data_IF_641760806411
#
_entry.id   IF_641760806411
#
_cell.length_a   1.000
_cell.length_b   1.000
_cell.length_c   1.000
_cell.angle_alpha   90.00
_cell.angle_beta   90.00
_cell.angle_gamma   90.00
#
_symmetry.space_group_name_H-M   'P 1'
#
loop_
_entity.id
_entity.type
_entity.pdbx_description
1 polymer ?
#
# COMPACT_ATOMS: atom_id res chain seq x y z
N UNK A 1 28.28 20.53 -35.11
CA UNK A 1 28.31 19.46 -33.98
C UNK A 1 27.74 18.78 -33.38
N UNK A 2 26.94 17.52 -34.14
CA UNK A 2 25.27 16.89 -33.67
C UNK A 2 26.01 15.97 -33.28
N UNK A 3 26.55 15.29 -31.98
CA UNK A 3 26.51 14.36 -31.50
C UNK A 3 25.43 13.04 -31.98
N UNK A 4 26.31 12.02 -32.51
CA UNK A 4 25.15 11.23 -32.92
C UNK A 4 24.29 9.68 -32.07
N UNK A 5 23.20 9.74 -31.61
CA UNK A 5 22.49 8.88 -30.74
C UNK A 5 23.01 7.55 -31.59
N UNK A 6 23.79 6.77 -31.03
CA UNK A 6 24.27 5.50 -31.19
C UNK A 6 23.50 4.48 -30.45
N UNK A 7 22.80 3.51 -31.75
CA UNK A 7 21.44 2.55 -31.27
C UNK A 7 21.98 1.45 -30.45
N UNK A 8 20.79 1.70 -29.06
CA UNK A 8 20.17 0.71 -28.16
C UNK A 8 20.09 -0.62 -29.12
N UNK A 9 20.97 -1.59 -28.99
CA UNK A 9 20.11 -2.48 -29.36
C UNK A 9 20.03 -3.30 -28.04
N UNK A 10 18.75 -3.47 -27.53
CA UNK A 10 18.04 -3.31 -26.40
C UNK A 10 17.81 -4.09 -26.32
N UNK A 11 18.36 -5.49 -25.07
CA UNK A 11 18.12 -6.58 -24.43
C UNK A 11 16.82 -6.22 -23.86
N UNK A 12 15.18 -6.62 -23.73
CA UNK A 12 14.33 -5.91 -23.43
C UNK A 12 13.91 -5.93 -22.08
N UNK A 13 14.66 -6.69 -21.44
CA UNK A 13 15.00 -7.04 -19.53
C UNK A 13 15.27 -6.38 -18.89
N UNK A 14 16.79 -5.78 -19.61
CA UNK A 14 17.56 -4.85 -18.61
C UNK A 14 17.42 -3.91 -18.26
N UNK A 15 16.77 -3.29 -19.51
CA UNK A 15 16.31 -1.47 -19.14
C UNK A 15 14.97 -1.23 -18.62
N UNK A 16 13.72 -2.16 -18.40
CA UNK A 16 13.37 -2.98 -17.16
C UNK A 16 13.36 -2.48 -15.50
N UNK A 17 14.12 -3.21 -15.14
CA UNK A 17 15.47 -3.19 -13.88
C UNK A 17 15.70 -1.26 -13.54
N UNK A 18 16.22 -0.92 -14.52
CA UNK A 18 16.90 0.29 -14.64
C UNK A 18 16.03 1.83 -14.40
N UNK A 19 14.97 1.43 -15.00
CA UNK A 19 13.88 2.47 -14.69
C UNK A 19 12.90 2.80 -13.71
N UNK A 20 13.32 1.64 -12.75
CA UNK A 20 12.90 1.80 -11.31
C UNK A 20 13.99 1.22 -9.89
N UNK A 21 15.81 1.87 -11.03
CA UNK A 21 16.55 1.70 -9.58
C UNK A 21 16.17 3.15 -8.85
N UNK A 22 15.55 2.88 -7.27
CA UNK A 22 15.63 3.70 -6.35
C UNK A 22 17.45 3.87 -6.09
N UNK A 23 17.62 5.03 -5.24
CA UNK A 23 18.92 5.35 -4.60
C UNK A 23 18.80 4.77 -3.36
N UNK A 24 19.81 4.00 -2.99
CA UNK A 24 19.77 3.71 -0.68
C UNK A 24 19.26 4.45 -0.38
N UNK A 25 19.40 5.81 -0.25
CA UNK A 25 18.71 6.96 0.23
C UNK A 25 16.97 6.99 -0.23
N UNK A 26 16.97 6.96 -1.30
CA UNK A 26 15.36 6.77 -1.77
C UNK A 26 14.68 5.87 -0.98
N UNK A 27 15.54 4.56 -0.84
CA UNK A 27 15.03 3.13 -0.28
C UNK A 27 14.82 3.68 1.26
N UNK A 28 15.74 4.08 2.08
CA UNK A 28 16.03 4.49 3.46
C UNK A 28 14.47 5.43 3.48
N UNK A 29 13.94 6.05 2.92
CA UNK A 29 13.08 6.95 3.15
C UNK A 29 11.51 6.34 2.57
N UNK A 30 11.50 5.40 1.74
CA UNK A 30 10.20 4.52 1.67
C UNK A 30 10.00 3.62 2.90
N UNK A 31 11.10 3.39 3.72
CA UNK A 31 10.40 2.43 4.63
C UNK A 31 10.25 3.63 6.03
N UNK A 32 11.06 4.97 6.26
CA UNK A 32 10.75 6.12 7.13
C UNK A 32 9.47 6.48 6.96
N UNK A 33 9.03 6.65 5.91
CA UNK A 33 7.74 7.12 5.22
C UNK A 33 6.36 6.50 5.53
N UNK A 34 6.74 5.12 5.83
CA UNK A 34 5.65 4.18 6.19
C UNK A 34 4.95 4.81 7.11
N UNK A 35 5.25 5.74 8.33
CA UNK A 35 5.20 6.38 9.84
C UNK A 35 3.98 6.89 9.71
N UNK A 36 3.94 7.72 8.28
CA UNK A 36 2.73 8.65 8.47
C UNK A 36 1.91 8.51 8.53
N UNK A 37 1.27 7.07 7.39
CA UNK A 37 -0.28 6.52 7.76
C UNK A 37 -0.74 6.09 9.10
N UNK A 38 0.19 5.41 10.15
CA UNK A 38 0.20 5.27 10.93
C UNK A 38 0.30 5.76 12.06
N UNK A 39 0.70 7.02 12.44
CA UNK A 39 0.98 8.51 13.06
C UNK A 39 -0.39 8.75 13.08
N UNK A 40 -0.70 8.67 12.12
CA UNK A 40 -2.07 9.24 11.53
C UNK A 40 -3.26 8.30 12.25
N UNK A 41 -3.62 7.46 12.13
CA UNK A 41 -4.63 6.42 12.77
C UNK A 41 -3.90 6.26 14.01
N UNK A 42 -2.75 6.52 14.58
CA UNK A 42 -2.50 6.44 16.23
C UNK A 42 -3.05 8.23 16.59
N UNK A 43 -3.08 9.04 16.28
CA UNK A 43 -3.69 10.37 16.51
C UNK A 43 -5.31 10.58 16.59
N UNK A 44 -5.92 9.77 15.28
CA UNK A 44 -7.47 9.38 15.51
C UNK A 44 -7.87 8.31 16.12
N UNK A 45 -6.79 7.37 16.74
CA UNK A 45 -7.65 6.41 17.96
C UNK A 45 -7.18 7.09 19.17
N UNK A 46 -5.97 7.81 19.31
CA UNK A 46 -5.95 8.70 20.69
C UNK A 46 -7.18 9.47 20.89
N UNK A 47 -7.52 10.31 20.36
CA UNK A 47 -8.32 11.22 20.36
C UNK A 47 -9.85 11.06 20.14
N UNK A 48 -10.27 9.76 19.64
CA UNK A 48 -11.35 9.18 19.49
C UNK A 48 -11.56 8.19 20.49
N UNK A 49 -10.89 7.13 20.57
CA UNK A 49 -11.11 6.12 21.67
C UNK A 49 -12.06 4.90 21.09
N UNK A 50 -12.21 5.39 19.86
CA UNK A 50 -12.86 4.09 19.34
C UNK A 50 -12.28 2.99 18.56
N UNK A 51 -12.62 1.91 19.03
CA UNK A 51 -12.66 0.73 18.89
C UNK A 51 -12.70 -0.11 17.23
N UNK A 52 -13.03 0.53 16.82
CA UNK A 52 -12.37 -0.32 15.09
C UNK A 52 -11.92 0.87 14.33
N UNK A 53 -11.29 2.22 15.18
CA UNK A 53 -10.48 3.14 14.41
C UNK A 53 -8.61 2.41 15.04
N UNK A 54 -8.84 1.93 16.48
CA UNK A 54 -7.53 1.11 17.18
C UNK A 54 -7.23 -0.28 16.39
N UNK A 55 -8.45 -1.09 15.63
CA UNK A 55 -8.62 -2.16 14.74
C UNK A 55 -7.38 -1.77 13.29
N UNK A 56 -8.24 -0.31 12.90
CA UNK A 56 -7.45 0.24 11.72
C UNK A 56 -5.33 0.48 12.14
N UNK A 57 -5.31 0.98 13.18
CA UNK A 57 -4.06 1.57 13.93
C UNK A 57 -3.31 -0.25 14.13
N UNK A 58 -4.23 -0.75 14.95
CA UNK A 58 -3.30 -2.00 14.69
C UNK A 58 -2.80 -3.19 13.85
N UNK A 59 -3.70 -3.45 11.98
CA UNK A 59 -3.39 -3.43 11.17
C UNK A 59 -1.91 -2.35 10.63
N UNK A 60 -2.04 -1.71 10.53
CA UNK A 60 -0.56 -0.44 10.23
C UNK A 60 0.30 -0.87 11.16
N UNK A 61 -0.18 -1.22 12.29
CA UNK A 61 1.60 -1.30 13.19
C UNK A 61 1.99 -2.76 13.10
N UNK A 62 0.90 -3.76 12.36
CA UNK A 62 1.26 -4.83 12.00
C UNK A 62 2.28 -4.71 10.86
N UNK A 63 2.14 -3.84 9.92
CA UNK A 63 2.73 -4.01 8.31
C UNK A 63 4.02 -3.61 8.49
N UNK A 64 3.90 -1.79 9.19
CA UNK A 64 5.24 -0.89 9.16
C UNK A 64 6.76 -1.60 9.66
N UNK A 65 6.83 -2.90 10.61
CA UNK A 65 7.80 -3.31 10.91
C UNK A 65 8.94 -3.85 9.57
N UNK A 66 7.38 -4.40 8.74
CA UNK A 66 8.33 -5.47 7.66
C UNK A 66 8.38 -4.74 6.62
N UNK A 67 7.71 -4.07 6.51
CA UNK A 67 7.71 -3.10 5.33
C UNK A 67 8.90 -2.30 5.05
N UNK A 68 9.23 -1.44 6.71
CA UNK A 68 10.67 -0.79 6.96
C UNK A 68 11.95 -1.56 6.84
N UNK A 69 11.81 -2.54 7.42
CA UNK A 69 12.58 -3.89 7.47
C UNK A 69 13.18 -4.24 5.74
N UNK A 70 11.95 -4.37 4.99
CA UNK A 70 12.31 -4.82 3.40
C UNK A 70 12.95 -3.57 2.87
N UNK A 71 12.46 -2.23 2.72
CA UNK A 71 13.27 -1.54 2.79
C UNK A 71 14.37 -0.60 2.76
N UNK A 72 14.59 -1.04 4.53
CA UNK A 72 16.14 -0.63 4.81
C UNK A 72 17.36 -2.28 4.23
N UNK A 73 16.51 -3.22 4.04
CA UNK A 73 17.43 -4.52 3.86
C UNK A 73 18.27 -3.73 1.95
N UNK A 74 16.46 -3.57 1.33
CA UNK A 74 17.47 -3.33 -0.66
C UNK A 74 17.82 -1.50 -0.29
N UNK A 75 18.14 -0.94 0.69
CA UNK A 75 18.85 0.87 0.58
C UNK A 75 20.27 -0.14 1.06
N UNK A 76 20.30 -1.23 1.98
CA UNK A 76 21.58 -1.82 2.49
C UNK A 76 22.51 -2.90 0.90
N UNK A 77 21.69 -2.78 -0.20
CA UNK A 77 22.16 -3.56 -0.90
C UNK A 77 21.57 -5.52 -0.63
N UNK A 78 21.26 -5.66 0.26
CA UNK A 78 21.21 -7.02 0.50
C UNK A 78 20.41 -7.90 -0.69
N UNK A 79 20.01 -7.23 -1.68
CA UNK A 79 19.18 -8.61 -2.42
C UNK A 79 19.58 -8.13 -3.90
N UNK A 80 19.72 -9.67 -4.87
CA UNK A 80 20.55 -9.24 -6.15
C UNK A 80 19.23 -8.71 -6.95
N UNK A 81 17.70 -9.35 -6.87
CA UNK A 81 16.80 -8.65 -7.26
C UNK A 81 15.57 -8.10 -5.92
N UNK A 82 15.42 -6.83 -6.24
CA UNK A 82 14.55 -6.35 -5.34
C UNK A 82 13.32 -6.18 -5.60
N UNK A 83 12.35 -6.54 -6.47
CA UNK A 83 11.34 -6.69 -7.06
C UNK A 83 10.94 -8.59 -7.15
N UNK A 84 11.81 -9.09 -6.80
CA UNK A 84 11.51 -10.84 -6.18
C UNK A 84 12.44 -11.09 -5.23
N UNK A 85 12.00 -10.80 -3.73
CA UNK A 85 12.95 -11.51 -3.36
C UNK A 85 11.64 -12.07 -1.55
N UNK A 86 11.99 -12.82 -0.94
CA UNK A 86 11.35 -12.96 -0.08
C UNK A 86 10.61 -11.69 1.08
N UNK A 87 11.70 -11.05 1.87
CA UNK A 87 10.89 -9.94 2.06
C UNK A 87 10.17 -9.09 1.32
N UNK A 88 10.10 -9.00 0.56
CA UNK A 88 9.35 -8.05 -0.24
C UNK A 88 7.95 -8.93 -0.38
N UNK A 89 7.74 -10.54 -0.44
CA UNK A 89 6.62 -11.48 -0.50
C UNK A 89 5.76 -11.15 0.62
N UNK A 90 6.77 -11.15 1.88
CA UNK A 90 6.59 -10.90 3.19
C UNK A 90 5.66 -10.17 3.58
N UNK A 91 6.19 -8.56 2.86
CA UNK A 91 5.82 -7.07 3.24
C UNK A 91 4.15 -7.00 2.51
N UNK A 92 3.99 -7.49 1.39
CA UNK A 92 2.92 -7.65 0.56
C UNK A 92 1.87 -8.52 1.19
N UNK A 93 2.30 -9.28 1.82
CA UNK A 93 1.25 -10.81 2.69
C UNK A 93 1.26 -9.92 3.92
N UNK A 94 1.81 -9.09 4.36
CA UNK A 94 1.04 -7.69 5.49
C UNK A 94 -0.06 -6.92 4.92
N UNK A 95 0.30 -6.34 3.84
CA UNK A 95 -0.88 -5.81 2.95
C UNK A 95 -1.88 -6.36 3.02
N UNK A 96 -2.25 -7.54 2.74
CA UNK A 96 -3.42 -8.55 2.76
C UNK A 96 -3.61 -8.65 4.48
N UNK A 97 -2.64 -8.99 5.44
CA UNK A 97 -3.02 -8.64 6.92
C UNK A 97 -3.97 -7.63 7.27
N UNK A 98 -3.39 -6.21 7.07
CA UNK A 98 -4.03 -5.10 6.88
C UNK A 98 -5.40 -4.89 6.38
N UNK A 99 -5.55 -5.78 5.05
CA UNK A 99 -6.85 -5.60 4.54
C UNK A 99 -7.93 -6.33 5.53
N UNK A 100 -7.57 -7.79 5.68
CA UNK A 100 -8.59 -7.84 6.47
C UNK A 100 -9.24 -7.51 7.89
N UNK A 101 -7.61 -6.68 9.00
CA UNK A 101 -8.18 -6.41 9.77
C UNK A 101 -8.68 -4.61 9.07
N UNK A 102 -8.60 -4.47 8.36
CA UNK A 102 -9.53 -3.21 7.62
C UNK A 102 -10.87 -3.49 7.42
N UNK A 103 -11.11 -4.39 6.84
CA UNK A 103 -12.14 -5.21 6.87
C UNK A 103 -13.14 -5.40 7.98
N UNK A 104 -12.96 -5.83 8.94
CA UNK A 104 -14.02 -5.59 10.04
C UNK A 104 -14.02 -4.46 10.95
N UNK A 105 -13.03 -3.43 11.01
CA UNK A 105 -12.96 -2.42 11.04
C UNK A 105 -13.70 -1.26 10.28
N UNK A 106 -13.75 -1.42 9.22
CA UNK A 106 -14.85 -0.72 8.23
C UNK A 106 -15.77 -1.07 8.26
N UNK A 107 -16.20 -2.46 8.36
CA UNK A 107 -17.77 -2.97 8.54
C UNK A 107 -18.56 -3.26 9.78
N UNK A 108 -17.76 -3.56 10.76
CA UNK A 108 -18.39 -3.90 12.04
C UNK A 108 -18.97 -5.55 11.96
N UNK A 109 -18.43 -6.40 10.86
CA UNK A 109 -18.74 -7.32 10.77
C UNK A 109 -17.92 -8.67 10.46
N UNK A 110 -17.99 -9.46 11.81
CA UNK A 110 -16.60 -10.60 12.09
C UNK A 110 -17.01 -11.87 10.44
N UNK A 111 -17.91 -11.56 9.79
CA UNK A 111 -18.37 -13.09 8.95
C UNK A 111 -17.87 -12.29 7.81
N UNK A 112 -18.07 -10.88 7.55
CA UNK A 112 -17.42 -10.14 6.51
C UNK A 112 -15.90 -10.35 6.54
N UNK A 113 -15.61 -10.06 7.62
CA UNK A 113 -14.06 -9.96 7.37
C UNK A 113 -13.28 -11.47 7.43
N UNK A 114 -13.80 -12.58 7.55
CA UNK A 114 -13.78 -14.11 7.51
C UNK A 114 -13.22 -14.41 6.35
N UNK A 115 -14.83 -13.89 5.22
CA UNK A 115 -14.59 -13.82 3.95
C UNK A 115 -14.07 -13.32 3.07
N UNK A 116 -13.57 -11.81 3.57
CA UNK A 116 -12.29 -11.13 3.04
C UNK A 116 -10.84 -12.30 3.53
N UNK A 117 -10.88 -12.77 4.60
CA UNK A 117 -9.52 -13.27 4.98
C UNK A 117 -9.38 -14.74 4.20
N UNK A 118 -10.06 -15.24 3.52
CA UNK A 118 -10.30 -16.41 2.67
C UNK A 118 -9.46 -16.14 1.74
N UNK A 119 -10.16 -14.87 1.06
CA UNK A 119 -9.79 -13.83 -0.34
C UNK A 119 -7.95 -13.96 0.09
N UNK A 120 -7.78 -13.30 0.89
CA UNK A 120 -6.08 -12.61 1.01
C UNK A 120 -5.80 -13.84 1.76
N UNK A 121 -5.95 -14.63 1.96
CA UNK A 121 -5.12 -16.25 2.59
C UNK A 121 -5.26 -16.98 1.24
N UNK A 122 -5.94 -16.86 -0.22
CA UNK A 122 -5.58 -17.56 -0.72
C UNK A 122 -4.72 -16.52 -1.78
N UNK A 123 -4.90 -15.04 -1.64
CA UNK A 123 -4.11 -14.52 -2.68
C UNK A 123 -2.33 -14.46 -2.24
N UNK A 124 -2.14 -14.54 -0.71
CA UNK A 124 -0.80 -14.57 -0.20
C UNK A 124 -0.44 -16.21 -0.83
N UNK A 125 -1.21 -17.22 -1.03
CA UNK A 125 -0.38 -18.78 -1.13
C UNK A 125 -0.22 -18.15 -3.11
N UNK A 126 -0.88 -17.55 -3.31
CA UNK A 126 -0.83 -17.32 -4.35
C UNK A 126 0.53 -16.26 -5.10
N UNK A 127 1.14 -15.50 -4.15
CA UNK A 127 1.96 -14.55 -4.15
C UNK A 127 3.56 -15.03 -4.04
N UNK A 128 2.98 -16.40 -2.77
CA UNK A 128 4.59 -17.08 -2.67
C UNK A 128 4.93 -18.06 -3.38
N UNK A 129 4.03 -18.65 -4.76
CA UNK A 129 3.73 -19.32 -5.41
C UNK A 129 4.98 -18.54 -6.65
N UNK A 130 6.13 -19.25 -6.71
CA UNK A 130 6.96 -18.74 -7.58
C UNK A 130 7.11 -18.43 -9.10
N UNK A 131 5.81 -19.42 -9.77
CA UNK A 131 5.31 -19.43 -10.85
C UNK A 131 3.96 -18.12 -11.01
N UNK A 132 3.86 -17.42 -10.26
CA UNK A 132 2.68 -16.34 -9.82
C UNK A 132 3.14 -15.06 -9.25
N UNK A 133 4.71 -15.28 -8.42
CA UNK A 133 5.16 -13.74 -7.90
C UNK A 133 5.69 -13.03 -8.49
N UNK A 134 5.85 -12.59 -9.86
CA UNK A 134 6.09 -11.62 -10.82
C UNK A 134 4.77 -11.65 -11.74
N UNK A 135 4.12 -11.89 -11.78
CA UNK A 135 3.03 -11.68 -12.79
C UNK A 135 2.00 -9.78 -12.18
N UNK A 136 1.81 -9.43 -13.33
CA UNK A 136 0.81 -8.35 -13.02
C UNK A 136 -0.37 -8.50 -12.35
N UNK A 137 -1.04 -10.15 -12.09
CA UNK A 137 -2.03 -10.16 -11.21
C UNK A 137 -1.97 -10.15 -9.91
N UNK A 138 -0.31 -9.94 -9.61
CA UNK A 138 0.28 -9.97 -7.97
C UNK A 138 -0.49 -8.21 -7.48
N UNK A 139 -0.69 -7.32 -8.67
CA UNK A 139 -1.62 -5.81 -8.27
C UNK A 139 -3.22 -5.79 -8.02
N UNK A 140 -3.40 -6.97 -8.94
CA UNK A 140 -5.50 -6.46 -9.12
C UNK A 140 -5.43 -7.39 -8.17
N UNK A 141 -4.99 -8.62 -7.16
CA UNK A 141 -5.25 -8.98 -5.97
C UNK A 141 -5.29 -8.02 -4.67
N UNK A 142 -4.48 -6.68 -5.07
CA UNK A 142 -4.08 -6.00 -3.66
C UNK A 142 -5.29 -4.78 -4.08
N UNK A 143 -5.35 -4.42 -5.02
CA UNK A 143 -6.99 -3.90 -5.12
C UNK A 143 -8.06 -4.22 -5.20
N UNK A 144 -8.52 -5.57 -5.52
CA UNK A 144 -9.48 -6.19 -4.90
C UNK A 144 -9.24 -6.52 -3.30
N UNK A 145 -8.53 -6.62 -2.97
CA UNK A 145 -8.49 -6.28 -1.15
C UNK A 145 -8.89 -5.38 -0.75
N UNK A 146 -8.30 -4.22 -1.49
CA UNK A 146 -9.12 -2.90 -1.08
C UNK A 146 -10.37 -2.88 -1.24
N UNK A 147 -11.17 -2.90 -2.58
CA UNK A 147 -12.46 -2.99 -2.71
C UNK A 147 -13.47 -3.49 -1.96
N UNK A 148 -12.72 -4.99 -1.61
CA UNK A 148 -13.04 -5.78 -0.72
C UNK A 148 -13.77 -5.08 1.03
N UNK A 149 -12.39 -4.53 1.16
CA UNK A 149 -12.67 -3.45 3.04
C UNK A 149 -13.06 -2.26 2.50
N UNK A 150 -13.20 -1.82 1.57
CA UNK A 150 -13.39 -0.18 1.19
C UNK A 150 -15.29 -0.49 1.02
N UNK A 151 -15.34 -2.00 0.33
CA UNK A 151 -16.88 -2.24 -0.19
C UNK A 151 -18.44 -1.29 1.01
N UNK A 152 -17.72 -2.12 2.38
CA UNK A 152 -18.69 -1.34 3.37
C UNK A 152 -18.70 0.32 3.47
N UNK A 153 -17.74 1.26 3.20
CA UNK A 153 -17.85 2.34 3.05
C UNK A 153 -18.81 3.32 2.30
N UNK A 154 -19.08 2.45 1.28
CA UNK A 154 -19.52 3.00 0.03
C UNK A 154 -21.44 2.29 0.32
N UNK A 155 -21.49 0.84 0.54
CA UNK A 155 -22.61 0.59 1.38
C UNK A 155 -23.17 1.47 2.20
N UNK A 156 -22.12 1.83 3.16
CA UNK A 156 -23.08 2.87 4.27
C UNK A 156 -23.43 4.15 3.91
N UNK A 157 -23.05 4.85 2.72
CA UNK A 157 -23.62 5.70 2.16
C UNK A 157 -22.63 6.99 2.47
N UNK A 158 -21.38 6.62 3.09
CA UNK A 158 -19.96 7.60 3.26
C UNK A 158 -19.50 8.02 2.05
N UNK A 159 -19.85 8.05 1.04
CA UNK A 159 -19.56 8.75 -0.32
C UNK A 159 -18.72 9.53 0.06
N UNK A 160 -18.33 10.42 0.95
CA UNK A 160 -17.10 11.74 1.04
C UNK A 160 -16.16 11.05 1.59
N UNK A 161 -15.87 10.11 2.43
CA UNK A 161 -14.42 9.68 3.08
C UNK A 161 -14.17 8.60 1.46
N UNK A 162 -15.12 7.86 1.00
CA UNK A 162 -15.23 6.91 -0.01
C UNK A 162 -14.56 7.52 -1.22
N UNK A 163 -15.00 9.02 -1.73
CA UNK A 163 -14.46 9.63 -2.36
C UNK A 163 -12.90 9.88 -2.18
N UNK A 164 -12.59 10.12 -1.44
CA UNK A 164 -11.18 11.06 -0.64
C UNK A 164 -10.49 9.70 -0.54
N UNK A 165 -10.85 8.50 -0.62
CA UNK A 165 -10.19 6.92 -0.31
C UNK A 165 -9.63 6.89 -2.30
N UNK A 166 -10.61 6.81 -2.66
CA UNK A 166 -10.34 6.79 -4.28
C UNK A 166 -9.63 8.02 -4.83
N UNK A 167 -9.59 9.14 -4.48
CA UNK A 167 -9.03 10.33 -4.96
C UNK A 167 -7.24 10.22 -4.54
N UNK A 168 -7.08 9.59 -3.21
CA UNK A 168 -5.89 9.18 -3.00
C UNK A 168 -5.30 8.15 -3.34
N UNK A 169 -6.07 6.90 -3.60
CA UNK A 169 -5.66 5.95 -4.55
C UNK A 169 -5.24 6.22 -5.89
N UNK A 170 -5.90 7.24 -6.40
CA UNK A 170 -5.92 7.21 -7.61
C UNK A 170 -4.28 8.19 -8.05
N UNK A 171 -3.79 9.20 -6.89
CA UNK A 171 -3.12 9.96 -6.94
C UNK A 171 -1.88 9.15 -6.36
N UNK A 172 -1.51 8.12 -5.43
CA UNK A 172 -0.94 7.02 -5.41
C UNK A 172 -0.67 6.32 -6.82
N UNK A 173 -1.08 6.14 -7.43
CA UNK A 173 -1.23 5.51 -8.96
C UNK A 173 -0.45 6.58 -9.89
N UNK A 174 -0.84 7.58 -10.14
CA UNK A 174 0.02 8.47 -10.48
C UNK A 174 1.11 8.62 -10.42
N UNK A 175 1.60 8.43 -8.81
CA UNK A 175 3.23 8.39 -7.91
C UNK A 175 3.90 7.68 -8.66
N UNK A 176 3.51 6.04 -9.52
CA UNK A 176 4.02 5.22 -10.08
C UNK A 176 4.37 5.28 -11.52
N UNK A 177 3.73 6.74 -12.09
CA UNK A 177 3.69 6.39 -13.59
C UNK A 177 4.93 7.09 -14.02
N UNK A 178 5.91 6.21 -15.08
CA UNK A 178 7.40 5.88 -15.15
C UNK A 178 7.67 7.74 -15.23
N UNK A 179 6.65 8.70 -16.39
CA UNK A 179 6.86 10.14 -16.48
C UNK A 179 7.15 10.72 -15.38
N UNK A 180 5.77 10.98 -14.68
CA UNK A 180 5.50 11.67 -13.81
C UNK A 180 6.62 11.02 -12.63
N UNK A 181 6.96 9.67 -11.78
CA UNK A 181 8.11 9.47 -11.04
C UNK A 181 8.98 9.65 -11.58
N UNK A 182 9.61 9.85 -12.97
CA UNK A 182 10.87 10.43 -12.89
C UNK A 182 11.33 11.49 -13.30
N UNK A 183 10.65 12.52 -14.29
CA UNK A 183 10.13 13.87 -14.56
C UNK A 183 9.75 14.58 -13.49
N UNK A 184 8.99 14.45 -13.02
CA UNK A 184 8.38 15.56 -11.87
C UNK A 184 8.67 14.74 -10.59
N UNK A 185 8.90 14.09 -10.13
CA UNK A 185 9.34 13.42 -8.42
C UNK A 185 10.68 13.10 -8.73
N UNK A 186 11.45 12.54 -9.65
CA UNK A 186 13.04 12.80 -9.34
C UNK A 186 13.07 11.21 -9.29
N UNK A 187 12.41 10.08 -9.46
CA UNK A 187 12.21 8.44 -8.28
C UNK A 187 11.44 8.75 -6.80
N UNK A 188 11.25 9.67 -6.36
CA UNK A 188 10.53 9.63 -4.93
C UNK A 188 9.40 9.58 -5.29
N UNK A 189 8.72 9.30 -6.70
CA UNK A 189 7.18 8.53 -6.40
C UNK A 189 6.81 7.63 -4.99
N UNK A 190 7.53 6.64 -4.58
CA UNK A 190 7.64 5.68 -3.61
C UNK A 190 7.05 6.47 -2.59
N UNK A 191 8.16 7.25 -1.86
CA UNK A 191 7.83 7.81 -0.74
C UNK A 191 6.67 8.83 -0.79
N UNK A 192 6.40 9.53 -1.86
CA UNK A 192 5.24 10.65 -1.86
C UNK A 192 3.88 9.54 -1.76
N UNK A 193 4.03 8.17 -2.45
CA UNK A 193 2.72 7.24 -1.95
C UNK A 193 2.82 7.10 -0.81
N UNK A 194 3.37 6.95 0.25
CA UNK A 194 3.68 6.40 1.37
C UNK A 194 3.22 7.83 2.33
N UNK A 195 3.48 9.02 1.57
CA UNK A 195 2.90 10.31 2.20
C UNK A 195 1.36 10.67 2.28
N UNK A 196 0.76 10.11 1.18
CA UNK A 196 -0.24 10.58 0.60
C UNK A 196 -1.57 9.38 1.31
N UNK A 197 -0.90 8.23 1.43
CA UNK A 197 -1.65 6.98 2.25
C UNK A 197 -1.87 7.55 4.10
N UNK A 198 -1.40 9.10 4.53
CA UNK A 198 -1.90 9.59 5.28
C UNK A 198 -2.77 10.33 5.29
N UNK A 199 -3.56 10.81 3.92
CA UNK A 199 -5.17 11.30 3.69
C UNK A 199 -5.91 10.14 3.48
N UNK A 200 -5.45 8.95 3.20
CA UNK A 200 -6.08 7.56 2.85
C UNK A 200 -6.52 7.37 4.46
N UNK A 201 -5.74 7.29 5.07
CA UNK A 201 -5.72 6.30 6.65
C UNK A 201 -6.82 7.35 7.17
N UNK A 202 -6.48 8.57 7.60
CA UNK A 202 -7.67 10.01 7.95
C UNK A 202 -8.79 9.34 7.24
N UNK A 203 -9.03 9.49 6.16
CA UNK A 203 -10.68 8.87 5.42
C UNK A 203 -11.21 7.67 6.02
N UNK A 204 -10.50 6.83 5.94
CA UNK A 204 -10.79 5.25 6.83
C UNK A 204 -11.21 5.64 8.07
N UNK A 205 -10.35 6.23 8.89
CA UNK A 205 -10.69 6.61 10.52
C UNK A 205 -11.86 6.93 10.27
N UNK A 206 -12.17 7.98 10.02
CA UNK A 206 -13.79 9.07 10.07
C UNK A 206 -14.43 8.09 9.72
N UNK A 207 -14.42 7.20 8.62
CA UNK A 207 -15.78 5.80 8.03
C UNK A 207 -15.76 5.04 9.35
N UNK A 208 -14.60 4.28 9.72
CA UNK A 208 -14.43 3.90 10.38
C UNK A 208 -15.50 4.09 11.99
N UNK A 209 -15.52 5.39 12.48
CA UNK A 209 -16.24 6.24 13.69
C UNK A 209 -17.64 5.95 13.46
N UNK A 210 -18.23 5.86 12.25
CA UNK A 210 -19.75 5.82 11.53
C UNK A 210 -20.15 4.28 12.36
N UNK A 211 -19.01 3.49 12.07
CA UNK A 211 -19.68 1.69 12.77
C UNK A 211 -19.93 1.98 13.54
N UNK A 212 -18.80 2.86 15.15
CA UNK A 212 -18.97 2.63 15.88
C UNK A 212 -20.18 3.54 16.85
N UNK A 213 -21.36 4.09 15.67
CA UNK A 213 -21.86 5.04 16.28
C UNK A 213 -21.85 6.73 16.45
N UNK A 214 -20.31 6.92 16.31
CA UNK A 214 -19.96 8.26 16.78
C UNK A 214 -19.79 8.73 15.40
N UNK A 215 -20.70 9.52 14.81
CA UNK A 215 -20.34 10.57 13.86
C UNK A 215 -21.80 10.53 13.32
N UNK A 216 -22.57 10.15 13.51
CA UNK A 216 -24.02 10.12 12.67
C UNK A 216 -24.54 11.63 13.07
N UNK A 217 -23.46 12.84 12.00
CA UNK A 217 -24.55 14.29 11.17
C UNK A 217 -24.31 13.92 10.00
#
# INVERSE_FOLDING_TARGET
MVRGLRGCGLSSSSHASEVYAMSPIQEAMNGISMVVPTVVLGLDAWTTGDWHVTVLLLGSCMHLPVSFTYHLSVACGRYRDRLDNDMRRLDQSMQHVVGTLYCFALSGSLWYMIANAVFNGVSVVKLWDARTSNDGRRWVRVMVSMLLYTGPVIWRGDYWNYGVVVASMALCGVCFVPRVNCGVFSGWGHTMFHVILGFYASALARSALKVGGIGST
#
